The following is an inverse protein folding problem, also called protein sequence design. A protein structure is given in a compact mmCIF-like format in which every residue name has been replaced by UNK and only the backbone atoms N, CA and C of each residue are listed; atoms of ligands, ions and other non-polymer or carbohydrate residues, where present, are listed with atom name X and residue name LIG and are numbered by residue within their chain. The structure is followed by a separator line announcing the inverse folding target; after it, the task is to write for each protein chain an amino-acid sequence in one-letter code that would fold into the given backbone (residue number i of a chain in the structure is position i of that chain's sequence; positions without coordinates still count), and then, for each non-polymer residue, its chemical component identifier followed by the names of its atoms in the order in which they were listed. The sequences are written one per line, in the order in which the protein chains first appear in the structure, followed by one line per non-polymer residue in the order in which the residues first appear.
data_IF_167156496818
#
_entry.id   IF_167156496818
#
_cell.length_a   1.000
_cell.length_b   1.000
_cell.length_c   1.000
_cell.angle_alpha   90.00
_cell.angle_beta   90.00
_cell.angle_gamma   90.00
#
_symmetry.space_group_name_H-M   'P 1'
#
loop_
_entity.id
_entity.type
_entity.pdbx_description
1 polymer ?
#
# COMPACT_ATOMS: atom_id res chain seq x y z
N UNK A 1 -9.37 -8.31 2.12
CA UNK A 1 -8.32 -7.92 2.03
C UNK A 1 -8.12 -6.53 1.55
N UNK A 2 -6.63 -6.06 2.14
CA UNK A 2 -6.66 -4.55 1.80
C UNK A 2 -6.64 -3.97 0.41
N UNK A 3 -7.88 -3.37 -0.30
CA UNK A 3 -7.94 -3.05 -1.97
C UNK A 3 -6.43 -1.58 -1.71
N UNK A 4 -5.56 -2.51 -2.45
CA UNK A 4 -4.50 -1.20 -2.52
C UNK A 4 -4.30 -1.03 -3.51
N UNK A 5 -3.89 0.69 -4.05
CA UNK A 5 -3.37 1.11 -4.92
C UNK A 5 -2.62 0.61 -6.04
N UNK A 6 -2.75 -0.05 -6.92
CA UNK A 6 -1.55 -0.32 -8.11
C UNK A 6 -0.91 0.98 -8.65
N UNK A 7 -0.04 1.21 -8.15
CA UNK A 7 0.39 2.51 -9.10
C UNK A 7 1.43 1.95 -10.08
N UNK A 8 1.77 1.66 -11.34
CA UNK A 8 2.63 1.28 -12.25
C UNK A 8 3.65 1.86 -11.42
N UNK A 9 4.97 1.37 -11.28
CA UNK A 9 6.69 2.04 -10.80
C UNK A 9 7.64 1.39 -11.38
N UNK A 10 8.59 2.27 -12.50
CA UNK A 10 9.82 2.21 -12.79
C UNK A 10 10.24 0.76 -12.99
N UNK A 11 10.44 0.32 -13.95
CA UNK A 11 11.33 -0.66 -14.77
C UNK A 11 12.55 -0.63 -14.34
N UNK A 12 12.93 -2.27 -13.77
CA UNK A 12 14.17 -2.14 -13.58
C UNK A 12 14.45 -2.93 -14.77
N UNK A 13 15.84 -1.93 -16.14
CA UNK A 13 16.25 -3.11 -16.86
C UNK A 13 17.36 -3.54 -16.64
N UNK A 14 17.36 -4.88 -16.35
CA UNK A 14 18.84 -5.85 -16.33
C UNK A 14 19.42 -5.88 -17.61
N UNK A 15 20.23 -5.05 -18.40
CA UNK A 15 21.14 -5.63 -19.69
C UNK A 15 22.34 -6.04 -18.86
N UNK A 16 22.03 -7.61 -19.14
CA UNK A 16 23.12 -8.55 -18.96
C UNK A 16 22.99 -9.82 -19.47
N UNK A 17 23.25 -10.33 -21.01
CA UNK A 17 23.20 -11.24 -21.57
C UNK A 17 24.34 -12.00 -21.00
N UNK A 18 23.64 -13.70 -20.50
CA UNK A 18 24.57 -14.14 -20.59
C UNK A 18 24.24 -15.60 -20.97
N UNK A 19 24.96 -16.43 -22.17
CA UNK A 19 24.60 -17.05 -22.25
C UNK A 19 24.88 -18.98 -21.89
N UNK A 20 23.22 -19.56 -22.10
CA UNK A 20 23.56 -20.74 -22.32
C UNK A 20 24.42 -21.71 -20.87
N UNK A 21 23.97 -22.41 -19.76
CA UNK A 21 24.41 -23.03 -18.96
C UNK A 21 22.94 -23.43 -17.98
N UNK A 22 23.28 -25.29 -17.17
CA UNK A 22 22.18 -25.23 -16.77
C UNK A 22 22.14 -23.78 -15.28
N UNK A 23 20.89 -22.88 -15.35
CA UNK A 23 20.93 -22.21 -14.76
C UNK A 23 20.51 -22.90 -13.30
N UNK A 24 21.16 -22.58 -12.10
CA UNK A 24 20.90 -23.05 -10.48
C UNK A 24 19.35 -22.99 -9.97
N UNK A 25 18.45 -23.39 -9.28
CA UNK A 25 17.58 -23.50 -9.43
C UNK A 25 17.23 -22.13 -8.67
N UNK A 26 18.06 -21.38 -8.06
CA UNK A 26 17.77 -20.15 -6.80
C UNK A 26 18.18 -19.17 -8.32
N UNK A 27 18.99 -19.40 -9.18
CA UNK A 27 18.98 -17.52 -10.26
C UNK A 27 17.70 -17.82 -10.71
N UNK A 28 17.54 -18.94 -11.56
CA UNK A 28 16.13 -19.08 -11.87
C UNK A 28 14.72 -18.48 -11.30
N UNK A 29 14.68 -18.37 -10.15
CA UNK A 29 13.67 -17.90 -9.03
C UNK A 29 13.56 -16.50 -9.30
N UNK A 30 15.08 -15.66 -8.83
CA UNK A 30 15.24 -14.44 -8.97
C UNK A 30 14.37 -13.55 -10.06
N UNK A 31 14.97 -14.96 -11.49
CA UNK A 31 14.48 -14.27 -12.71
C UNK A 31 12.86 -14.13 -12.85
N UNK A 32 12.06 -15.36 -12.25
CA UNK A 32 10.75 -15.65 -11.92
C UNK A 32 10.51 -14.49 -11.07
N UNK A 33 10.90 -13.96 -9.91
CA UNK A 33 10.14 -12.98 -9.15
C UNK A 33 9.87 -11.50 -9.75
N UNK A 34 11.70 -11.07 -10.36
CA UNK A 34 11.35 -10.37 -10.93
C UNK A 34 10.38 -9.86 -12.55
N UNK A 35 9.69 -11.19 -13.40
CA UNK A 35 8.64 -11.45 -13.85
C UNK A 35 7.42 -11.07 -12.82
N UNK A 36 7.13 -11.83 -11.94
CA UNK A 36 5.71 -11.63 -11.17
C UNK A 36 5.60 -10.76 -10.66
N UNK A 37 6.43 -9.28 -10.05
CA UNK A 37 6.39 -8.14 -10.04
C UNK A 37 5.94 -7.33 -11.06
N UNK A 38 7.26 -7.65 -12.52
CA UNK A 38 6.42 -6.77 -13.46
C UNK A 38 5.23 -7.48 -13.97
N UNK A 39 4.74 -8.32 -13.93
CA UNK A 39 3.23 -8.75 -14.31
C UNK A 39 2.49 -8.15 -13.18
N UNK A 40 2.56 -7.60 -12.36
CA UNK A 40 1.57 -7.50 -11.36
C UNK A 40 1.06 -8.66 -10.60
N UNK A 41 1.52 -10.29 -10.67
CA UNK A 41 1.44 -11.18 -9.86
C UNK A 41 1.86 -11.20 -8.22
N UNK A 42 0.70 -10.79 -7.37
CA UNK A 42 0.89 -10.57 -5.99
C UNK A 42 1.31 -11.74 -5.33
N UNK A 43 -0.04 -12.89 -5.50
CA UNK A 43 0.75 -13.97 -5.20
C UNK A 43 1.68 -14.64 -5.52
N UNK A 44 2.44 -15.13 -6.78
CA UNK A 44 3.75 -15.62 -7.23
C UNK A 44 4.78 -14.47 -6.75
N UNK A 45 4.54 -13.23 -6.67
CA UNK A 45 5.70 -12.21 -5.88
C UNK A 45 5.89 -12.49 -4.47
N UNK A 46 4.90 -12.74 -3.62
CA UNK A 46 5.04 -13.16 -2.26
C UNK A 46 5.64 -14.43 -1.80
N UNK A 47 5.18 -15.43 -2.87
CA UNK A 47 5.65 -16.94 -2.56
C UNK A 47 6.82 -17.03 -2.90
N UNK A 48 7.42 -16.27 -4.27
CA UNK A 48 9.07 -16.59 -4.75
C UNK A 48 9.63 -15.78 -3.53
N UNK A 49 9.39 -14.21 -3.20
CA UNK A 49 10.04 -13.76 -1.92
C UNK A 49 10.27 -14.49 -0.87
N UNK A 50 9.41 -14.99 -0.27
CA UNK A 50 9.03 -15.95 0.82
C UNK A 50 10.08 -17.15 0.79
N UNK A 51 10.02 -17.51 -0.47
CA UNK A 51 11.33 -18.63 -0.88
C UNK A 51 12.80 -18.08 -0.80
N UNK A 52 13.10 -16.85 -1.05
CA UNK A 52 14.18 -16.36 -1.73
C UNK A 52 14.56 -15.92 -0.17
N UNK A 53 13.90 -15.64 1.00
CA UNK A 53 14.21 -14.45 2.27
C UNK A 53 15.66 -14.78 3.08
N UNK A 54 15.98 -16.02 3.07
CA UNK A 54 16.94 -16.75 3.98
C UNK A 54 18.06 -16.71 2.81
N UNK A 55 17.98 -16.78 1.76
CA UNK A 55 18.57 -17.19 0.69
C UNK A 55 19.76 -16.27 -0.19
N UNK A 56 19.19 -14.92 0.12
CA UNK A 56 19.89 -13.53 -0.40
C UNK A 56 20.65 -12.84 1.09
N UNK A 57 22.04 -12.73 -0.19
CA UNK A 57 23.05 -12.10 0.14
C UNK A 57 23.22 -10.68 -0.01
N UNK A 58 23.28 -10.80 -1.38
CA UNK A 58 23.99 -9.12 -2.30
C UNK A 58 22.86 -8.37 -1.86
N UNK A 59 23.12 -7.43 -2.67
CA UNK A 59 21.75 -5.98 -1.70
C UNK A 59 20.92 -5.99 -3.21
N UNK A 60 21.14 -6.22 -4.57
CA UNK A 60 20.33 -5.88 -5.52
C UNK A 60 19.31 -7.44 -5.35
N UNK A 61 19.77 -8.35 -4.47
CA UNK A 61 18.87 -9.16 -4.67
C UNK A 61 18.06 -9.10 -3.64
N UNK A 62 18.63 -8.80 -1.96
CA UNK A 62 17.83 -7.74 -1.31
C UNK A 62 16.72 -7.19 -1.69
N UNK A 63 17.16 -6.35 -2.16
CA UNK A 63 15.94 -5.44 -2.93
C UNK A 63 15.01 -6.13 -3.75
N UNK A 64 15.45 -6.88 -4.39
CA UNK A 64 14.43 -7.57 -5.22
C UNK A 64 13.43 -8.46 -4.60
N UNK A 65 13.69 -9.05 -3.02
CA UNK A 65 12.85 -9.57 -2.60
C UNK A 65 12.01 -8.46 -1.92
N UNK A 66 12.56 -7.68 -1.12
CA UNK A 66 11.81 -6.85 -0.59
C UNK A 66 11.24 -5.84 -1.33
N UNK A 67 11.48 -5.65 -2.95
CA UNK A 67 10.00 -5.23 -3.74
C UNK A 67 9.12 -6.06 -4.04
N UNK A 68 9.88 -7.63 -4.23
CA UNK A 68 8.56 -8.54 -3.85
C UNK A 68 7.34 -9.04 -2.81
N UNK A 69 8.25 -8.59 -1.42
CA UNK A 69 7.08 -8.49 -0.54
C UNK A 69 6.17 -7.29 -0.45
N UNK A 70 7.00 -5.95 -0.34
CA UNK A 70 6.04 -4.73 -0.48
C UNK A 70 5.05 -5.18 -2.09
N UNK A 71 5.06 -5.40 -3.23
CA UNK A 71 4.33 -5.84 -3.94
C UNK A 71 3.20 -7.25 -3.49
N UNK A 72 3.39 -7.86 -2.77
CA UNK A 72 2.96 -9.07 -2.39
C UNK A 72 1.94 -8.94 -1.29
N UNK A 73 2.10 -7.49 -0.42
CA UNK A 73 1.38 -7.61 0.55
C UNK A 73 1.88 -7.60 1.96
N UNK A 74 3.44 -8.22 2.25
CA UNK A 74 3.97 -7.98 3.05
C UNK A 74 5.17 -7.19 3.59
N UNK A 75 4.87 -6.00 3.99
CA UNK A 75 5.48 -4.59 4.03
C UNK A 75 6.56 -4.92 5.53
N UNK A 76 6.01 -5.87 6.22
CA UNK A 76 6.86 -6.34 7.37
C UNK A 76 8.18 -7.12 7.16
N UNK A 77 7.99 -7.79 6.31
CA UNK A 77 9.17 -9.07 5.97
C UNK A 77 10.17 -7.98 5.05
N UNK A 78 9.46 -7.24 4.06
CA UNK A 78 10.53 -6.17 3.55
C UNK A 78 11.34 -5.32 4.60
N UNK A 79 10.19 -4.90 5.14
CA UNK A 79 10.98 -3.86 6.29
C UNK A 79 12.22 -4.62 7.60
N UNK A 80 12.18 -5.50 7.85
CA UNK A 80 13.25 -6.70 8.27
C UNK A 80 14.22 -6.84 7.20
N UNK A 81 13.87 -7.52 6.11
CA UNK A 81 15.03 -7.41 5.22
C UNK A 81 15.79 -6.55 5.03
N UNK A 82 15.13 -5.44 4.61
CA UNK A 82 15.65 -4.15 4.14
C UNK A 82 16.62 -3.26 5.58
N UNK A 83 15.53 -3.59 7.07
CA UNK A 83 16.70 -3.00 8.40
C UNK A 83 17.98 -4.02 8.41
N UNK A 84 17.65 -5.51 8.07
CA UNK A 84 18.71 -6.46 8.31
C UNK A 84 20.59 -5.91 7.64
N UNK A 85 20.45 -5.30 6.61
CA UNK A 85 21.29 -4.68 5.69
C UNK A 85 22.21 -4.02 6.58
N UNK A 86 23.74 -4.38 7.49
CA UNK A 86 24.59 -3.91 7.81
C UNK A 86 25.41 -3.04 6.69
N UNK A 87 25.33 -2.01 6.40
CA UNK A 87 26.47 -1.82 5.10
C UNK A 87 27.62 -2.16 4.79
N UNK A 88 28.05 -3.36 5.11
CA UNK A 88 28.85 -4.21 4.56
C UNK A 88 28.59 -5.03 3.43
N UNK A 89 28.69 -3.87 1.92
CA UNK A 89 28.90 -4.29 0.91
C UNK A 89 30.18 -5.32 0.64
N UNK A 90 29.64 -6.73 0.75
CA UNK A 90 31.04 -7.62 0.40
C UNK A 90 31.14 -7.36 -0.99
N UNK A 91 32.68 -7.17 -0.79
CA UNK A 91 33.23 -7.14 -2.24
C UNK A 91 32.43 -7.01 -3.89
N UNK A 92 32.07 -6.41 -4.13
CA UNK A 92 30.68 -6.26 -4.77
C UNK A 92 31.55 -5.82 -6.22
N UNK A 93 31.12 -6.86 -7.08
CA UNK A 93 31.87 -6.25 -8.92
C UNK A 93 30.98 -5.22 -9.57
N UNK A 94 30.33 -4.17 -8.36
CA UNK A 94 30.06 -3.26 -9.13
C UNK A 94 30.84 -1.81 -9.31
N UNK A 95 30.60 -0.76 -10.14
CA UNK A 95 31.03 0.38 -10.11
C UNK A 95 30.81 1.14 -8.52
N UNK A 96 31.42 2.18 -8.19
CA UNK A 96 30.99 3.08 -7.34
C UNK A 96 29.77 3.82 -7.66
N UNK A 97 29.58 4.06 -9.18
CA UNK A 97 28.16 4.48 -9.57
C UNK A 97 26.69 4.04 -9.35
N UNK A 98 27.13 2.62 -9.46
CA UNK A 98 26.02 1.52 -9.11
C UNK A 98 25.79 1.12 -8.29
N UNK A 99 26.96 0.98 -7.41
CA UNK A 99 26.63 0.89 -5.89
C UNK A 99 25.81 1.92 -4.74
N UNK A 100 26.09 3.69 -5.42
CA UNK A 100 25.42 4.59 -5.33
C UNK A 100 24.07 4.10 -5.57
N UNK A 101 23.75 3.67 -6.70
CA UNK A 101 22.59 3.85 -7.51
C UNK A 101 21.51 2.67 -6.74
N UNK A 102 22.08 1.38 -6.63
CA UNK A 102 21.61 0.37 -5.44
C UNK A 102 21.09 0.90 -4.09
N UNK A 103 22.24 1.79 -3.74
CA UNK A 103 22.07 1.92 -1.97
C UNK A 103 20.73 3.27 -2.18
N UNK A 104 20.77 4.21 -3.18
CA UNK A 104 19.41 4.91 -3.58
C UNK A 104 18.14 4.65 -3.71
N UNK A 105 18.39 3.32 -4.13
CA UNK A 105 17.10 2.39 -4.81
C UNK A 105 16.53 1.57 -2.90
N UNK A 106 17.61 0.62 -2.83
CA UNK A 106 16.85 0.50 -1.36
C UNK A 106 16.73 1.68 -0.13
N UNK A 107 17.19 2.73 -0.17
CA UNK A 107 16.66 3.53 0.27
C UNK A 107 15.04 3.83 0.32
N UNK A 108 14.76 3.99 -1.17
CA UNK A 108 13.46 4.40 -1.68
C UNK A 108 12.41 3.22 -1.03
N UNK A 109 12.70 1.96 -1.35
CA UNK A 109 12.31 0.33 -0.99
C UNK A 109 12.12 0.92 0.86
N UNK A 110 12.65 1.09 1.56
CA UNK A 110 12.83 1.42 2.95
C UNK A 110 11.91 2.32 3.76
N UNK A 111 11.83 3.34 3.03
CA UNK A 111 10.97 4.51 3.21
C UNK A 111 9.50 3.71 2.76
N UNK A 112 9.29 3.03 1.45
CA UNK A 112 8.34 2.31 1.35
C UNK A 112 7.35 1.44 2.60
N UNK A 113 8.38 0.81 3.04
CA UNK A 113 8.37 -0.72 3.71
C UNK A 113 8.04 0.15 5.26
N UNK A 114 8.81 1.30 5.66
CA UNK A 114 8.59 2.07 6.91
C UNK A 114 6.81 2.58 6.76
N UNK A 115 6.57 3.40 5.57
CA UNK A 115 5.28 4.17 5.50
C UNK A 115 4.83 2.98 6.02
N UNK A 116 4.31 1.82 5.04
CA UNK A 116 3.72 0.85 4.80
C UNK A 116 3.29 0.11 6.26
N UNK A 117 4.04 0.47 7.21
CA UNK A 117 4.39 0.00 8.29
C UNK A 117 3.91 0.34 9.45
N UNK A 118 3.38 2.28 8.86
CA UNK A 118 2.82 3.22 9.70
C UNK A 118 4.09 3.45 10.72
N UNK A 119 5.35 4.09 10.09
CA UNK A 119 6.61 4.89 10.44
C UNK A 119 6.64 5.91 9.40
N UNK A 120 5.77 6.76 9.04
CA UNK A 120 5.83 8.21 8.59
C UNK A 120 6.78 8.98 8.49
N UNK A 121 7.13 9.33 9.85
CA UNK A 121 8.22 9.84 10.18
C UNK A 121 9.41 9.31 9.63
N UNK A 122 10.05 7.78 10.15
CA UNK A 122 11.15 7.65 9.54
C UNK A 122 11.21 7.67 8.09
N UNK A 123 10.23 7.15 7.71
CA UNK A 123 9.84 7.44 6.00
C UNK A 123 10.19 8.52 5.38
N UNK A 124 9.90 9.81 5.99
CA UNK A 124 10.02 10.82 5.07
C UNK A 124 11.94 11.23 5.54
N UNK A 125 12.28 10.88 6.82
CA UNK A 125 13.71 11.35 6.77
C UNK A 125 14.86 10.39 6.18
N UNK A 126 14.35 9.23 5.79
CA UNK A 126 14.83 8.06 4.84
C UNK A 126 14.77 8.55 3.13
N UNK A 127 14.22 9.34 2.70
CA UNK A 127 13.86 9.80 1.33
C UNK A 127 14.12 11.41 1.33
N UNK A 128 14.65 12.09 2.74
CA UNK A 128 15.32 13.23 2.44
C UNK A 128 16.82 13.09 1.88
N UNK A 129 17.15 12.05 2.44
CA UNK A 129 18.88 11.37 1.74
C UNK A 129 19.10 11.21 0.86
N UNK A 130 17.67 10.66 0.07
CA UNK A 130 17.69 10.16 -1.56
C UNK A 130 17.75 10.97 -2.31
N UNK A 131 18.54 11.24 -3.05
CA UNK A 131 18.66 12.10 -4.32
C UNK A 131 18.17 11.65 -5.45
N UNK A 132 17.10 12.85 -6.03
CA UNK A 132 16.44 12.52 -7.46
C UNK A 132 17.09 12.73 -8.60
N UNK A 133 17.03 11.97 -9.66
CA UNK A 133 17.93 11.88 -10.52
C UNK A 133 16.62 12.15 -11.78
N UNK A 134 16.07 13.11 -11.95
CA UNK A 134 15.12 13.44 -13.18
C UNK A 134 14.16 13.83 -12.66
N UNK A 135 12.74 14.66 -13.49
CA UNK A 135 11.85 14.83 -13.47
C UNK A 135 11.17 13.58 -12.72
N UNK A 136 10.71 12.31 -13.06
CA UNK A 136 10.02 11.55 -12.58
C UNK A 136 10.44 11.06 -11.23
N UNK A 137 11.40 11.11 -11.35
CA UNK A 137 11.91 10.45 -9.54
C UNK A 137 11.27 11.64 -8.98
N UNK A 138 12.04 12.88 -8.94
CA UNK A 138 11.41 13.87 -7.89
C UNK A 138 9.94 14.09 -7.87
N UNK A 139 8.81 13.90 -8.94
CA UNK A 139 7.45 13.81 -8.76
C UNK A 139 7.41 12.72 -8.16
N UNK A 140 7.81 11.53 -8.25
CA UNK A 140 7.54 10.59 -6.93
C UNK A 140 8.05 10.47 -5.88
N UNK A 141 8.80 11.41 -5.19
CA UNK A 141 9.52 11.70 -3.99
C UNK A 141 8.33 12.64 -3.27
N UNK A 142 7.99 13.58 -4.37
CA UNK A 142 7.47 15.13 -3.49
C UNK A 142 5.98 13.73 -3.45
N UNK A 143 5.20 13.29 -4.33
CA UNK A 143 3.97 12.33 -4.21
C UNK A 143 4.33 11.66 -2.34
N UNK A 144 4.76 10.69 -2.60
CA UNK A 144 5.35 10.15 -1.77
C UNK A 144 5.54 11.03 -0.10
N UNK A 145 5.82 11.47 -0.31
CA UNK A 145 6.67 13.11 0.99
C UNK A 145 5.13 13.45 1.14
N UNK A 146 4.19 13.69 0.65
CA UNK A 146 2.69 14.11 0.80
C UNK A 146 2.37 13.09 1.57
N UNK A 147 2.10 11.85 0.82
CA UNK A 147 1.73 10.45 1.95
C UNK A 147 2.25 10.96 3.41
N UNK A 148 3.46 10.71 3.12
CA UNK A 148 4.12 10.96 4.57
C UNK A 148 3.42 12.11 5.21
N UNK A 149 3.41 12.99 4.91
CA UNK A 149 3.04 14.76 5.89
C UNK A 149 1.41 14.79 6.16
N UNK A 150 0.48 13.90 5.51
CA UNK A 150 -1.09 13.26 5.26
C UNK A 150 -0.95 12.80 6.76
N UNK A 151 -0.55 11.31 6.71
CA UNK A 151 -0.25 10.47 8.03
C UNK A 151 0.13 11.66 9.44
N UNK A 152 1.21 12.29 9.10
CA UNK A 152 1.55 12.95 9.87
C UNK A 152 0.97 14.10 10.32
N UNK A 153 -0.22 14.49 9.95
CA UNK A 153 -1.90 15.76 10.44
C UNK A 153 -1.16 16.85 9.34
N UNK A 154 -0.33 16.97 8.88
CA UNK A 154 -0.28 18.26 8.19
C UNK A 154 -0.56 18.31 6.63
N UNK A 155 -2.08 18.68 6.91
CA UNK A 155 -2.59 18.93 5.45
C UNK A 155 -2.03 19.45 3.94
N UNK A 156 -1.52 20.72 4.79
CA UNK A 156 -1.24 22.08 3.86
C UNK A 156 0.27 21.61 3.09
N UNK A 157 1.03 20.78 3.92
CA UNK A 157 2.34 20.43 3.68
C UNK A 157 2.25 19.55 2.33
N UNK A 158 1.24 18.39 2.97
CA UNK A 158 0.99 17.22 1.69
C UNK A 158 0.14 17.54 0.88
N UNK A 159 -0.82 18.74 0.67
CA UNK A 159 -1.50 19.15 -0.83
C UNK A 159 -0.34 20.08 -1.33
N UNK A 160 0.71 20.74 -0.43
CA UNK A 160 1.92 21.51 -1.58
C UNK A 160 2.55 20.62 -2.47
N UNK A 161 2.90 19.23 -1.76
CA UNK A 161 3.66 18.40 -2.84
C UNK A 161 2.97 17.70 -3.18
N UNK A 162 1.89 17.31 -3.14
CA UNK A 162 0.73 17.04 -4.07
C UNK A 162 0.83 18.03 -5.34
N UNK A 163 0.41 19.32 -5.00
CA UNK A 163 0.80 20.02 -6.49
C UNK A 163 2.06 20.32 -6.48
N UNK A 164 3.24 20.03 -6.22
CA UNK A 164 4.72 19.90 -6.74
C UNK A 164 4.76 18.48 -7.61
N UNK A 165 3.90 17.18 -7.02
CA UNK A 165 4.26 16.23 -7.68
C UNK A 165 3.39 16.41 -9.35
N UNK A 166 2.20 16.78 -9.19
CA UNK A 166 1.41 17.11 -10.28
C UNK A 166 2.32 18.16 -11.11
N UNK A 167 3.03 19.04 -11.00
CA UNK A 167 3.39 20.49 -11.70
C UNK A 167 4.94 19.50 -12.32
N UNK A 168 5.61 18.91 -11.59
CA UNK A 168 6.74 18.29 -11.90
C UNK A 168 6.48 16.91 -13.05
N UNK A 169 5.07 15.80 -13.20
CA UNK A 169 4.59 15.19 -14.13
C UNK A 169 3.33 15.20 -13.67
N UNK A 170 2.29 15.52 -14.35
CA UNK A 170 1.15 15.92 -14.11
C UNK A 170 -0.02 14.19 -15.02
N UNK A 171 1.22 13.71 -15.83
CA UNK A 171 0.59 12.43 -16.28
C UNK A 171 0.37 11.52 -15.40
N UNK A 172 1.70 11.60 -14.83
CA UNK A 172 1.77 10.42 -13.51
C UNK A 172 1.06 10.80 -12.42
N UNK A 173 1.09 11.79 -11.90
CA UNK A 173 0.83 12.36 -10.96
C UNK A 173 -0.51 13.49 -11.36
N UNK A 174 -1.62 13.26 -11.61
CA UNK A 174 -2.46 14.27 -11.77
C UNK A 174 -3.31 15.12 -10.59
N UNK A 175 -3.88 16.29 -10.78
CA UNK A 175 -4.88 16.81 -9.77
C UNK A 175 -5.60 15.81 -9.11
N UNK A 176 -5.72 15.79 -8.18
CA UNK A 176 -6.46 14.79 -6.99
C UNK A 176 -7.91 15.76 -6.41
N UNK A 177 -8.87 15.06 -6.81
CA UNK A 177 -10.08 15.66 -6.31
C UNK A 177 -10.37 15.83 -5.04
N UNK A 178 -10.61 16.46 -4.53
CA UNK A 178 -11.25 16.74 -3.13
C UNK A 178 -12.72 17.06 -2.73
N UNK A 179 -13.16 16.64 -1.63
CA UNK A 179 -14.51 16.95 -0.74
C UNK A 179 -14.66 17.05 0.81
N UNK A 180 -15.68 17.77 0.76
CA UNK A 180 -15.42 18.25 1.99
C UNK A 180 -15.92 16.97 3.41
N UNK A 181 -16.01 16.73 4.64
CA UNK A 181 -16.13 15.70 5.34
C UNK A 181 -18.13 15.61 5.11
N UNK A 182 -18.40 17.18 5.26
CA UNK A 182 -19.93 17.43 5.30
C UNK A 182 -20.58 16.29 3.85
N UNK A 183 -19.55 16.75 2.67
CA UNK A 183 -19.88 15.92 1.35
C UNK A 183 -20.04 14.97 1.41
N UNK A 184 -18.52 14.38 2.21
CA UNK A 184 -18.53 12.58 1.89
C UNK A 184 -19.70 11.86 2.55
N UNK A 185 -20.04 12.97 4.34
CA UNK A 185 -21.11 12.34 4.83
C UNK A 185 -22.68 12.45 4.16
N UNK A 186 -22.82 13.30 3.06
CA UNK A 186 -23.85 13.16 2.38
C UNK A 186 -24.36 12.07 1.60
N UNK A 187 -23.17 12.01 1.10
CA UNK A 187 -22.89 10.45 -0.10
C UNK A 187 -23.16 9.66 0.25
N UNK A 188 -22.68 9.16 1.36
CA UNK A 188 -22.71 8.28 2.62
C UNK A 188 -24.57 7.69 3.23
N UNK A 189 -25.07 8.95 3.64
CA UNK A 189 -26.50 9.16 3.78
C UNK A 189 -27.27 8.48 2.45
N UNK A 190 -26.75 9.43 1.14
CA UNK A 190 -27.81 9.28 -0.08
C UNK A 190 -27.91 7.43 -0.18
N UNK A 191 -26.28 7.16 0.03
CA UNK A 191 -26.33 5.62 -0.84
C UNK A 191 -26.57 4.57 0.52
N UNK A 192 -26.97 4.80 1.79
CA UNK A 192 -27.74 4.41 2.75
C UNK A 192 -29.38 4.40 2.45
N UNK A 193 -29.82 5.73 1.85
CA UNK A 193 -31.04 5.77 1.68
C UNK A 193 -31.81 5.21 0.36
N UNK A 194 -31.34 4.44 -0.61
CA UNK A 194 -31.42 3.87 -1.95
C UNK A 194 -31.35 2.42 -1.30
N UNK A 195 -30.80 1.84 -0.41
CA UNK A 195 -30.27 0.19 0.15
C UNK A 195 -32.03 0.07 0.54
N UNK A 196 -31.88 -1.58 0.02
CA UNK A 196 -33.71 -2.06 0.32
C UNK A 196 -34.01 -1.94 1.93
N UNK A 197 -35.25 -1.77 2.42
CA UNK A 197 -35.32 -1.69 3.41
C UNK A 197 -34.87 -2.57 4.80
N UNK A 198 -35.01 -3.42 4.45
CA UNK A 198 -34.51 -4.90 5.01
C UNK A 198 -33.02 -4.76 5.35
N UNK A 199 -31.82 -4.49 4.54
CA UNK A 199 -31.03 -3.85 4.20
C UNK A 199 -30.60 -2.78 5.14
N UNK A 200 -31.17 -1.70 4.97
CA UNK A 200 -31.48 -0.47 5.22
C UNK A 200 -31.26 -0.42 7.48
N UNK A 201 -32.05 -1.27 7.80
CA UNK A 201 -32.60 -1.67 8.92
C UNK A 201 -31.87 -2.99 9.93
N UNK A 202 -30.81 -3.51 9.10
CA UNK A 202 -29.42 -4.26 9.77
C UNK A 202 -28.55 -3.43 9.70
N UNK A 203 -28.26 -2.12 9.14
CA UNK A 203 -27.18 -1.21 9.24
C UNK A 203 -27.39 -0.12 10.27
N UNK A 204 -28.49 0.70 10.37
CA UNK A 204 -28.63 0.95 12.02
C UNK A 204 -28.29 1.53 12.92
N UNK A 205 -27.73 0.17 13.22
CA UNK A 205 -27.11 0.14 14.60
C UNK A 205 -25.19 -0.08 14.39
N UNK A 206 -24.55 0.50 13.01
CA UNK A 206 -23.52 0.22 13.27
C UNK A 206 -22.89 1.55 12.63
N UNK A 207 -22.37 1.92 13.09
CA UNK A 207 -21.50 3.37 13.45
C UNK A 207 -20.93 3.32 11.92
N UNK A 208 -20.90 4.52 11.23
CA UNK A 208 -19.84 4.65 10.00
C UNK A 208 -19.23 6.11 10.11
N UNK A 209 -17.93 5.93 10.29
CA UNK A 209 -16.85 6.93 10.37
C UNK A 209 -16.05 7.17 9.16
N UNK A 210 -16.21 8.44 8.98
CA UNK A 210 -15.54 9.20 7.75
C UNK A 210 -14.36 9.74 8.38
N UNK A 211 -13.26 9.11 8.02
CA UNK A 211 -11.96 9.54 8.21
C UNK A 211 -10.74 9.99 7.17
N UNK A 212 -10.19 10.70 7.72
CA UNK A 212 -9.07 11.26 6.26
C UNK A 212 -8.05 9.96 5.59
N UNK A 213 -7.98 9.06 6.98
CA UNK A 213 -7.02 8.22 6.59
C UNK A 213 -6.68 6.80 7.42
N UNK A 214 -6.19 5.72 7.92
CA UNK A 214 -6.08 4.97 9.01
C UNK A 214 -5.27 5.53 9.92
N UNK A 215 -5.69 4.98 10.99
CA UNK A 215 -4.73 5.70 12.34
C UNK A 215 -3.11 4.43 12.13
N UNK A 216 -2.29 5.40 12.23
CA UNK A 216 -1.33 4.57 12.33
C UNK A 216 -0.51 3.62 13.03
N UNK A 217 -1.23 3.86 14.27
CA UNK A 217 -1.39 2.54 15.33
C UNK A 217 -2.06 1.10 15.04
N UNK A 218 -2.70 1.20 14.31
CA UNK A 218 -3.73 0.26 13.59
C UNK A 218 -2.23 -0.82 12.49
N UNK A 219 -2.13 0.21 11.85
CA UNK A 219 -0.95 -0.55 10.75
C UNK A 219 0.43 -1.04 11.37
N UNK A 220 0.74 -0.30 12.43
CA UNK A 220 1.79 -0.55 13.54
C UNK A 220 1.25 -1.93 14.25
N UNK A 221 0.47 -1.69 14.78
CA UNK A 221 -0.18 -2.92 15.08
C UNK A 221 -0.31 -4.37 14.67
N UNK A 222 -0.71 -4.07 13.58
CA UNK A 222 -1.24 -5.53 11.97
C UNK A 222 0.11 -5.37 11.65
N UNK A 223 0.83 -4.63 12.07
CA UNK A 223 2.75 -5.16 10.78
C UNK A 223 1.83 -4.50 9.32
N UNK A 224 0.99 -3.71 9.02
CA UNK A 224 1.05 -3.22 7.62
C UNK A 224 0.03 -4.07 7.10
N UNK A 225 -0.44 -5.11 7.83
CA UNK A 225 -1.55 -5.85 7.27
C UNK A 225 -2.78 -4.95 6.77
N UNK A 226 -3.40 -3.76 7.68
CA UNK A 226 -4.21 -2.40 7.12
C UNK A 226 -2.90 -1.57 6.93
N UNK A 227 -2.79 -1.53 5.39
CA UNK A 227 -1.78 -0.91 4.10
C UNK A 227 -2.53 1.04 4.77
N UNK A 228 -1.47 1.68 4.87
CA UNK A 228 -1.89 3.06 4.57
C UNK A 228 -3.01 3.79 4.21
N UNK A 229 -2.68 3.30 2.36
CA UNK A 229 -3.63 3.24 1.55
C UNK A 229 -5.05 2.66 1.96
N UNK A 230 -5.63 1.86 2.62
CA UNK A 230 -6.67 1.13 2.84
C UNK A 230 -8.08 2.11 2.53
N UNK A 231 -8.81 1.55 1.78
CA UNK A 231 -10.09 2.82 1.12
C UNK A 231 -11.26 2.84 2.41
N UNK A 232 -11.28 1.85 2.96
CA UNK A 232 -12.57 1.57 4.10
C UNK A 232 -12.24 0.20 4.59
N UNK A 233 -12.69 0.21 6.07
CA UNK A 233 -12.24 -0.65 6.74
C UNK A 233 -13.50 -1.07 7.86
N UNK A 234 -14.41 -2.26 8.15
CA UNK A 234 -15.36 -2.48 8.84
C UNK A 234 -14.58 -3.15 9.78
N UNK A 235 -14.42 -2.93 11.19
CA UNK A 235 -13.81 -2.82 12.13
C UNK A 235 -15.07 -3.99 13.63
N UNK A 236 -14.99 -4.89 13.15
CA UNK A 236 -16.24 -5.93 14.79
C UNK A 236 -15.80 -6.81 14.38
N UNK A 237 -16.72 -7.49 15.52
CA UNK A 237 -17.16 -9.32 16.34
C UNK A 237 -17.81 -9.89 14.87
N UNK A 238 -17.69 -9.58 13.91
CA UNK A 238 -18.23 -10.63 12.80
C UNK A 238 -17.58 -11.89 13.12
N UNK A 239 -18.53 -12.85 14.15
CA UNK A 239 -18.33 -14.19 14.37
C UNK A 239 -17.68 -14.97 13.51
N UNK A 240 -16.41 -15.52 14.19
CA UNK A 240 -15.39 -16.79 14.05
C UNK A 240 -15.37 -16.77 12.48
N UNK A 241 -13.90 -16.46 12.25
CA UNK A 241 -12.48 -17.10 10.85
C UNK A 241 -11.78 -16.85 12.61
N UNK A 242 -11.82 -17.53 13.30
CA UNK A 242 -10.43 -18.05 14.03
C UNK A 242 -9.32 -19.01 13.33
N UNK A 243 -9.32 -19.20 12.05
CA UNK A 243 -8.44 -19.74 11.21
C UNK A 243 -7.16 -19.25 11.24
N UNK A 244 -7.21 -18.07 10.90
CA UNK A 244 -5.93 -17.59 10.00
C UNK A 244 -4.96 -16.28 10.82
N UNK A 245 -6.03 -15.94 11.99
CA UNK A 245 -5.31 -14.89 12.88
C UNK A 245 -5.05 -15.41 14.27
N UNK A 246 -3.33 -15.95 13.97
CA UNK A 246 -2.68 -15.92 15.16
C UNK A 246 -3.36 -15.31 16.62
N UNK A 247 -3.39 -16.34 17.89
CA UNK A 247 -4.47 -15.46 18.88
C UNK A 247 -3.31 -14.78 19.76
N UNK A 248 -2.83 -13.41 19.44
CA UNK A 248 -1.97 -13.00 20.11
C UNK A 248 -2.15 -11.37 20.61
N UNK A 249 -2.72 -10.89 19.98
CA UNK A 249 -2.50 -9.26 19.51
C UNK A 249 -3.77 -8.33 19.77
N UNK A 250 -4.98 -9.24 20.22
CA UNK A 250 -6.48 -8.35 20.13
C UNK A 250 -6.78 -7.89 21.30
N UNK A 251 -6.38 -7.61 22.45
CA UNK A 251 -6.96 -6.86 23.80
C UNK A 251 -7.40 -5.62 24.02
N UNK A 252 -7.15 -4.75 22.28
CA UNK A 252 -7.10 -3.20 22.22
C UNK A 252 -8.38 -3.12 20.94
N UNK A 253 -8.79 -4.06 20.38
CA UNK A 253 -9.74 -3.66 19.46
C UNK A 253 -10.84 -3.24 19.81
N UNK A 254 -11.71 -2.14 19.14
CA UNK A 254 -13.35 -2.09 19.54
C UNK A 254 -13.88 -2.93 19.84
N UNK A 255 -14.79 -3.80 20.60
CA UNK A 255 -15.87 -4.51 20.37
C UNK A 255 -17.12 -4.47 19.96
N UNK A 256 -16.93 -3.22 19.30
CA UNK A 256 -18.75 -2.95 18.72
C UNK A 256 -18.13 -2.85 17.27
N UNK A 257 -19.33 -3.07 16.30
CA UNK A 257 -18.69 -3.06 15.00
C UNK A 257 -18.98 -1.77 14.45
N UNK A 258 -18.02 -1.22 13.30
CA UNK A 258 -17.92 -0.33 13.12
C UNK A 258 -17.69 0.01 11.69
N UNK A 259 -17.81 1.07 10.83
CA UNK A 259 -17.34 1.18 9.48
C UNK A 259 -17.13 2.22 8.96
N UNK A 260 -15.32 2.66 8.74
CA UNK A 260 -14.42 3.47 8.67
C UNK A 260 -14.22 3.47 6.66
N UNK A 261 -14.63 4.81 6.47
CA UNK A 261 -14.39 5.49 5.25
C UNK A 261 -12.69 6.37 5.10
N UNK A 262 -12.22 5.74 4.41
CA UNK A 262 -11.13 6.92 4.47
C UNK A 262 -10.98 8.12 3.38
N UNK A 263 -11.37 9.06 3.98
CA UNK A 263 -11.73 9.79 2.74
C UNK A 263 -9.95 10.52 1.71
N UNK A 264 -9.06 10.82 1.99
CA UNK A 264 -8.39 10.99 1.65
C UNK A 264 -7.46 9.92 0.35
N UNK A 265 -8.08 8.56 0.91
CA UNK A 265 -7.28 7.12 0.41
C UNK A 265 -8.32 7.58 -0.86
N UNK A 266 -9.55 7.77 -0.97
CA UNK A 266 -10.31 8.13 -2.06
C UNK A 266 -10.49 8.92 -2.88
N UNK A 267 -10.51 9.91 -2.12
CA UNK A 267 -9.45 11.26 -3.06
C UNK A 267 -8.21 10.33 -4.12
N UNK A 268 -7.54 10.25 -3.83
CA UNK A 268 -6.01 9.92 -4.04
C UNK A 268 -6.37 9.11 -5.63
N UNK A 269 -7.19 7.86 -5.45
CA UNK A 269 -7.59 6.92 -6.37
C UNK A 269 -8.77 7.54 -7.30
N UNK A 270 -9.16 8.51 -7.42
CA UNK A 270 -10.08 8.60 -8.21
C UNK A 270 -9.14 10.08 -9.14
N UNK A 271 -10.28 9.86 -10.35
CA UNK A 271 -9.50 10.72 -11.46
C UNK A 271 -10.63 12.32 -11.14
N UNK A 272 -11.58 12.02 -10.79
CA UNK A 272 -12.37 13.29 -11.02
C UNK A 272 -13.92 13.44 -10.05
N UNK A 273 -14.44 14.37 -9.16
CA UNK A 273 -15.73 14.21 -8.11
C UNK A 273 -16.14 13.18 -8.53
N UNK A 274 -16.74 13.24 -9.70
CA UNK A 274 -18.31 12.01 -9.89
C UNK A 274 -17.16 10.27 -9.53
N UNK A 275 -16.65 10.38 -9.86
CA UNK A 275 -15.33 8.93 -10.04
C UNK A 275 -15.51 8.61 -8.28
N UNK A 276 -15.17 9.70 -7.91
CA UNK A 276 -14.69 9.99 -5.80
C UNK A 276 -16.15 9.61 -5.40
N UNK A 277 -17.29 9.91 -5.95
CA UNK A 277 -18.69 9.68 -5.57
C UNK A 277 -19.18 8.21 -5.73
N UNK A 278 -18.55 7.68 -6.51
CA UNK A 278 -18.30 6.08 -6.90
C UNK A 278 -17.66 5.33 -6.18
N UNK A 279 -16.34 5.86 -6.20
CA UNK A 279 -15.35 5.30 -5.15
C UNK A 279 -16.03 4.85 -3.76
N UNK A 280 -16.52 6.15 -3.08
CA UNK A 280 -17.25 6.16 -1.82
C UNK A 280 -18.36 4.88 -1.72
N UNK A 281 -19.03 5.14 -2.85
CA UNK A 281 -20.39 3.81 -3.19
C UNK A 281 -20.07 2.63 -2.51
N UNK A 282 -18.74 2.32 -3.56
CA UNK A 282 -18.40 1.10 -4.05
C UNK A 282 -18.22 0.64 -2.30
N UNK A 283 -16.82 1.44 -2.15
CA UNK A 283 -16.17 1.36 -0.62
C UNK A 283 -17.24 0.72 0.59
N UNK A 284 -18.09 2.00 0.34
CA UNK A 284 -18.94 1.32 1.58
C UNK A 284 -19.95 0.56 1.64
N UNK A 285 -20.56 0.46 0.48
CA UNK A 285 -21.40 -1.06 0.07
C UNK A 285 -20.48 -2.34 0.39
N UNK A 286 -18.91 -2.59 -0.12
CA UNK A 286 -18.13 -3.34 0.08
C UNK A 286 -18.37 -3.52 1.69
N UNK A 287 -17.72 -2.94 2.56
CA UNK A 287 -17.86 -2.83 4.23
C UNK A 287 -18.97 -3.16 4.68
N UNK A 288 -20.21 -2.46 3.85
CA UNK A 288 -21.33 -3.34 4.68
C UNK A 288 -21.81 -4.53 4.02
N UNK A 289 -20.95 -5.08 2.99
CA UNK A 289 -21.31 -6.49 2.45
C UNK A 289 -20.40 -7.62 3.88
N UNK A 290 -19.45 -7.20 4.08
CA UNK A 290 -18.38 -7.47 4.99
C UNK A 290 -19.51 -7.95 6.67
N UNK A 291 -20.13 -6.53 6.61
CA UNK A 291 -21.13 -6.27 7.72
C UNK A 291 -22.25 -7.83 7.78
N UNK A 292 -22.87 -7.72 6.97
CA UNK A 292 -23.23 -8.36 6.54
C UNK A 292 -23.24 -10.44 6.20
N UNK A 293 -21.95 -10.47 6.35
CA UNK A 293 -21.25 -11.99 6.36
C UNK A 293 -21.15 -12.17 4.86
N UNK A 294 -21.29 -11.47 3.71
CA UNK A 294 -20.36 -11.54 2.20
C UNK A 294 -18.89 -11.68 2.32
N UNK A 295 -18.82 -12.49 1.63
CA UNK A 295 -17.68 -12.72 1.18
C UNK A 295 -16.75 -11.82 0.03
N UNK A 296 -15.37 -11.71 -0.11
CA UNK A 296 -14.86 -11.21 -1.22
C UNK A 296 -15.41 -11.66 -2.76
N UNK A 297 -15.51 -13.10 -2.52
CA UNK A 297 -16.05 -13.42 -4.04
C UNK A 297 -17.97 -13.19 -4.18
N UNK A 298 -18.40 -12.84 -3.04
CA UNK A 298 -19.96 -12.73 -2.92
C UNK A 298 -19.61 -10.73 -2.82
N UNK A 299 -19.02 -10.07 -2.85
CA UNK A 299 -19.06 -8.96 -3.18
C UNK A 299 -18.26 -8.25 -4.62
N UNK A 300 -17.10 -9.46 -4.72
CA UNK A 300 -16.78 -9.30 -6.60
C UNK A 300 -17.92 -9.37 -7.54
N UNK A 301 -19.07 -10.09 -7.22
CA UNK A 301 -20.00 -10.43 -8.16
C UNK A 301 -20.97 -9.26 -8.32
N UNK A 302 -20.88 -8.66 -7.36
CA UNK A 302 -22.11 -7.54 -7.13
C UNK A 302 -21.46 -6.16 -7.44
N UNK A 303 -19.92 -6.63 -7.98
CA UNK A 303 -19.63 -5.06 -9.09
C UNK A 303 -19.03 -4.26 -7.65
N UNK A 304 -18.52 -4.55 -6.10
CA UNK A 304 -18.09 -3.83 -5.62
C UNK A 304 -16.31 -4.13 -5.10
N UNK A 305 -15.53 -4.46 -5.99
CA UNK A 305 -14.27 -4.36 -6.02
C UNK A 305 -13.56 -3.04 -6.63
#
# INVERSE_FOLDING_TARGET
MVISSGRDRGKLCRTGSRCGGSLDNDETKFEELANAIEDGDQDLALQLALSLRSKVTEMDEKILVATGFLEGGSPSDALELLKSMDGNLLESEFSEAQEAELEELMKVRLAEALYATGHPEEALATLESVASRGVREASDREYFTALCWDHLGDQALADAHLAMATELDPDRNPPIPSISREEAHRIVVEVIGELPEAVRTSVEEVPILIEDLPDTRWIQETKGEIHPDTLGLYTGVSLIDRSHFDIGSFDKLPTAACIHIYRRNLERISQDPDQLRTEIRITLLHELGHHLGLDEDDVDRLGLS
#
